data_IF_800680027921
#
_entry.id   IF_800680027921
#
_cell.length_a   1.000
_cell.length_b   1.000
_cell.length_c   1.000
_cell.angle_alpha   90.00
_cell.angle_beta   90.00
_cell.angle_gamma   90.00
#
_symmetry.space_group_name_H-M   'P 1'
#
loop_
_entity.id
_entity.type
_entity.pdbx_description
1 polymer ?
#
# COMPACT_ATOMS: atom_id res chain seq x y z
N UNK A 1 13.58 -18.18 -4.50
CA UNK A 1 14.70 -17.57 -3.57
C UNK A 1 14.01 -17.77 -1.98
N UNK A 2 14.33 -18.88 -1.18
CA UNK A 2 14.01 -19.07 0.09
C UNK A 2 14.39 -17.67 0.69
N UNK A 3 13.40 -16.68 1.32
CA UNK A 3 13.86 -15.84 2.33
C UNK A 3 14.73 -16.74 3.57
N UNK A 4 16.33 -16.59 3.69
CA UNK A 4 16.60 -16.84 4.84
C UNK A 4 16.41 -15.67 5.80
N UNK A 5 15.50 -16.51 6.90
CA UNK A 5 15.02 -15.62 8.08
C UNK A 5 16.45 -15.24 8.65
N UNK A 6 17.01 -14.02 8.23
CA UNK A 6 17.58 -13.28 9.01
C UNK A 6 17.03 -12.90 10.39
N UNK A 7 17.29 -13.37 11.54
CA UNK A 7 16.55 -13.44 12.80
C UNK A 7 16.80 -11.38 13.53
N UNK A 8 15.72 -10.72 12.31
CA UNK A 8 15.92 -9.53 13.28
C UNK A 8 15.54 -9.73 14.58
N UNK A 9 16.54 -8.86 16.01
CA UNK A 9 16.15 -8.81 16.99
C UNK A 9 14.72 -7.79 17.43
N UNK A 10 13.75 -8.34 17.91
CA UNK A 10 12.32 -7.15 18.48
C UNK A 10 13.04 -6.13 19.44
N UNK A 11 12.92 -5.06 19.24
CA UNK A 11 13.51 -3.70 19.79
C UNK A 11 12.30 -3.00 20.70
N UNK A 12 12.17 -2.68 21.61
CA UNK A 12 11.30 -1.63 22.24
C UNK A 12 12.39 -0.41 21.45
N UNK A 13 11.14 0.65 21.87
CA UNK A 13 11.32 1.85 21.06
C UNK A 13 12.11 2.69 22.63
N UNK A 14 13.75 3.30 22.02
CA UNK A 14 14.58 4.07 22.56
C UNK A 14 15.12 4.85 22.11
N UNK A 15 16.12 6.01 22.66
CA UNK A 15 17.03 7.38 21.74
C UNK A 15 17.04 6.91 20.92
N UNK A 16 17.67 5.29 20.16
CA UNK A 16 18.42 4.86 19.28
C UNK A 16 17.60 4.60 18.33
N UNK A 17 16.32 4.60 18.62
CA UNK A 17 15.51 4.22 17.53
C UNK A 17 15.16 4.89 15.97
N UNK A 18 15.28 4.54 14.70
CA UNK A 18 15.27 5.34 13.83
C UNK A 18 13.41 5.79 13.69
N UNK A 19 14.58 7.18 13.09
CA UNK A 19 13.16 8.48 13.48
C UNK A 19 11.86 8.20 13.32
N UNK A 20 11.51 7.47 12.02
CA UNK A 20 9.70 7.35 11.90
C UNK A 20 9.38 6.60 12.17
N UNK A 21 10.00 5.15 13.32
CA UNK A 21 9.72 4.86 14.08
C UNK A 21 9.26 5.32 15.65
N UNK A 22 10.53 6.65 15.68
CA UNK A 22 9.85 7.59 17.05
C UNK A 22 8.85 8.43 16.52
N UNK A 23 8.67 8.40 15.30
CA UNK A 23 7.34 9.81 15.01
C UNK A 23 5.75 8.71 15.13
N UNK A 24 6.24 7.24 14.17
CA UNK A 24 4.67 6.98 14.74
C UNK A 24 4.51 5.77 16.17
N UNK A 25 5.26 5.88 17.23
CA UNK A 25 5.75 5.63 18.51
C UNK A 25 4.19 5.07 19.27
N UNK A 26 3.42 6.03 19.07
CA UNK A 26 1.99 6.13 19.08
C UNK A 26 1.04 4.62 18.24
N UNK A 27 1.52 4.41 17.28
CA UNK A 27 0.78 3.37 16.41
C UNK A 27 1.47 2.36 16.10
N UNK A 28 2.70 1.77 16.44
CA UNK A 28 3.47 0.61 16.81
C UNK A 28 3.38 0.32 18.03
N UNK A 29 3.28 -1.40 17.89
CA UNK A 29 3.86 -2.51 19.34
C UNK A 29 5.16 -2.71 19.69
N UNK A 30 5.57 -3.07 18.63
CA UNK A 30 7.16 -3.22 18.38
C UNK A 30 7.94 -3.26 16.85
N UNK A 31 8.89 -3.37 16.89
CA UNK A 31 9.54 -3.31 15.82
C UNK A 31 10.98 -4.08 15.24
N UNK A 32 11.46 -4.15 14.18
CA UNK A 32 12.38 -4.85 13.83
C UNK A 32 12.92 -4.34 12.69
N UNK A 33 14.21 -4.14 12.68
CA UNK A 33 15.15 -3.78 11.69
C UNK A 33 15.33 -5.05 10.80
N UNK A 34 15.99 -4.84 9.27
CA UNK A 34 16.33 -5.55 8.50
C UNK A 34 17.01 -4.65 7.83
N UNK A 35 18.36 -4.13 8.10
CA UNK A 35 19.22 -3.47 6.71
C UNK A 35 18.62 -3.17 5.48
N UNK A 36 18.70 -1.58 6.00
CA UNK A 36 17.75 -0.80 4.69
C UNK A 36 16.18 -0.96 5.13
N UNK A 37 15.09 -1.07 5.80
CA UNK A 37 14.10 -1.24 6.25
C UNK A 37 13.39 -1.94 7.50
N UNK A 38 12.75 -1.23 7.85
CA UNK A 38 12.27 -1.55 9.24
C UNK A 38 10.59 -1.92 8.90
N UNK A 39 10.68 -3.38 9.67
CA UNK A 39 9.35 -3.87 9.75
C UNK A 39 8.68 -3.85 11.42
N UNK A 40 7.37 -3.50 11.46
CA UNK A 40 6.91 -2.94 12.43
C UNK A 40 5.63 -3.16 12.67
N UNK A 41 5.19 -3.71 14.09
CA UNK A 41 3.61 -4.24 13.98
C UNK A 41 2.91 -2.90 14.86
N UNK A 42 2.02 -2.97 14.10
CA UNK A 42 0.92 -1.53 14.05
C UNK A 42 -0.20 -2.18 14.80
N UNK A 43 -0.51 -1.06 16.04
CA UNK A 43 -1.77 -1.37 17.04
C UNK A 43 -2.76 -1.59 16.26
N UNK A 44 -3.79 -2.62 16.65
CA UNK A 44 -4.95 -2.97 16.11
C UNK A 44 -5.89 -1.89 15.32
N UNK A 45 -5.79 -0.43 15.94
CA UNK A 45 -6.78 0.40 15.57
C UNK A 45 -6.12 0.32 14.05
N UNK A 46 -5.37 0.40 13.39
CA UNK A 46 -4.65 0.65 12.04
C UNK A 46 -4.88 0.46 11.28
N UNK A 47 -5.45 -1.14 11.72
CA UNK A 47 -6.42 -2.16 10.80
C UNK A 47 -4.90 -2.90 10.03
N UNK A 48 -3.88 -2.55 9.14
CA UNK A 48 -2.64 -3.58 9.01
C UNK A 48 -2.35 -4.18 9.46
N UNK A 49 -1.69 -5.56 9.37
CA UNK A 49 -0.91 -6.50 9.38
C UNK A 49 0.35 -5.92 9.96
N UNK A 50 1.08 -5.22 9.13
CA UNK A 50 2.45 -5.02 9.39
C UNK A 50 2.49 -3.43 8.43
N UNK A 51 3.46 -2.68 9.16
CA UNK A 51 3.80 -1.88 8.57
C UNK A 51 5.46 -1.69 8.16
N UNK A 52 5.90 -1.76 6.60
CA UNK A 52 7.27 -1.37 6.15
C UNK A 52 7.45 -0.18 6.26
N UNK A 53 8.71 0.61 6.74
CA UNK A 53 9.18 1.82 6.73
C UNK A 53 10.46 1.64 6.02
N UNK A 54 10.77 2.56 5.07
CA UNK A 54 12.14 2.48 4.47
C UNK A 54 12.44 3.85 3.96
N UNK A 55 13.52 3.97 3.26
CA UNK A 55 14.08 5.48 3.07
C UNK A 55 14.74 5.06 1.61
N UNK A 56 14.78 5.80 0.58
CA UNK A 56 15.54 6.55 0.00
C UNK A 56 16.22 7.67 -0.52
N UNK A 57 17.64 7.92 -0.38
CA UNK A 57 18.18 9.22 -0.62
C UNK A 57 18.12 9.94 -1.90
N UNK A 58 17.79 10.80 -2.20
CA UNK A 58 17.30 11.59 -3.18
C UNK A 58 18.42 12.86 -2.81
N UNK A 59 19.42 13.38 -4.33
CA UNK A 59 20.04 14.69 -4.53
C UNK A 59 21.00 14.43 -3.08
N UNK A 60 21.44 15.06 -2.84
CA UNK A 60 22.60 15.35 -1.65
C UNK A 60 22.72 15.11 -0.43
N UNK A 61 21.34 15.59 0.45
CA UNK A 61 20.63 15.38 1.77
C UNK A 61 19.57 14.99 1.92
N UNK A 62 18.36 15.14 0.76
CA UNK A 62 17.19 15.04 0.76
C UNK A 62 16.90 13.14 0.98
N UNK A 63 15.98 13.17 2.16
CA UNK A 63 15.27 11.70 2.59
C UNK A 63 13.42 11.68 1.80
N UNK A 64 13.34 10.94 0.79
CA UNK A 64 12.06 10.23 0.75
C UNK A 64 12.57 9.27 1.35
N UNK A 65 10.61 9.21 2.85
CA UNK A 65 10.71 8.26 3.23
C UNK A 65 9.39 7.48 2.59
N UNK A 66 9.48 5.59 2.95
CA UNK A 66 8.16 5.38 2.13
C UNK A 66 7.85 4.38 3.34
N UNK A 67 6.58 4.44 3.33
CA UNK A 67 5.83 4.48 4.54
C UNK A 67 4.70 2.85 3.97
N UNK A 68 4.76 1.78 4.10
CA UNK A 68 4.04 1.06 3.11
C UNK A 68 3.03 0.01 4.44
N UNK A 69 1.53 0.40 4.44
CA UNK A 69 0.52 -0.14 5.51
C UNK A 69 0.48 -1.38 4.70
N UNK A 70 0.44 -3.17 5.43
CA UNK A 70 0.32 -4.24 4.90
C UNK A 70 -0.92 -5.11 5.35
N UNK A 71 -2.11 -5.43 4.92
CA UNK A 71 -2.95 -5.44 4.60
C UNK A 71 -3.35 -7.19 4.25
N UNK A 72 -3.14 -7.73 4.63
CA UNK A 72 -2.96 -9.61 4.48
C UNK A 72 -4.44 -9.85 4.97
N UNK A 73 -5.54 -10.20 3.63
CA UNK A 73 -6.86 -10.39 3.63
C UNK A 73 -6.88 -11.91 4.05
N UNK A 74 -6.15 -13.05 2.61
CA UNK A 74 -6.48 -14.03 2.54
C UNK A 74 -4.68 -14.73 2.42
N UNK A 75 -4.21 -15.47 2.99
CA UNK A 75 -3.31 -16.19 2.88
C UNK A 75 -3.14 -17.69 1.99
N UNK A 76 -2.03 -17.95 1.43
CA UNK A 76 -1.68 -18.63 0.56
C UNK A 76 -2.18 -20.25 1.10
N UNK A 77 -2.64 -20.45 2.58
CA UNK A 77 -3.33 -21.89 2.95
C UNK A 77 -4.49 -21.92 2.29
N UNK A 78 -5.19 -20.89 2.83
CA UNK A 78 -6.68 -20.45 2.62
C UNK A 78 -6.77 -20.25 0.84
N UNK A 79 -6.02 -19.91 0.09
CA UNK A 79 -6.72 -19.72 -1.02
C UNK A 79 -7.09 -21.00 -2.51
N UNK A 80 -8.49 -20.89 -2.57
CA UNK A 80 -9.24 -21.52 -3.33
C UNK A 80 -9.81 -20.88 -4.90
N UNK A 81 -10.55 -21.50 -5.24
CA UNK A 81 -10.89 -20.99 -6.76
C UNK A 81 -11.80 -19.69 -6.20
N UNK A 82 -12.61 -19.75 -5.06
CA UNK A 82 -13.28 -18.49 -4.89
C UNK A 82 -12.41 -17.20 -4.83
N UNK A 83 -11.61 -17.38 -3.92
CA UNK A 83 -10.66 -16.24 -3.21
C UNK A 83 -10.20 -16.08 -4.59
N UNK A 84 -9.48 -16.62 -5.82
CA UNK A 84 -8.68 -16.58 -6.73
C UNK A 84 -9.90 -15.72 -7.85
N UNK A 85 -10.90 -15.63 -7.71
CA UNK A 85 -12.26 -14.84 -8.16
C UNK A 85 -12.43 -14.02 -7.93
N UNK A 86 -12.24 -13.39 -6.58
CA UNK A 86 -12.29 -12.55 -5.84
C UNK A 86 -11.14 -11.77 -5.69
N UNK A 87 -9.78 -12.24 -5.79
CA UNK A 87 -8.99 -11.54 -6.52
C UNK A 87 -8.92 -10.70 -7.39
N UNK A 88 -9.15 -11.28 -8.73
CA UNK A 88 -9.40 -10.91 -10.35
C UNK A 88 -10.36 -9.99 -10.17
N UNK A 89 -11.23 -9.41 -8.96
CA UNK A 89 -12.88 -9.03 -9.19
C UNK A 89 -12.13 -7.17 -7.97
N UNK A 90 -11.11 -7.57 -7.29
CA UNK A 90 -10.20 -6.23 -6.47
C UNK A 90 -9.37 -6.02 -7.33
N UNK A 91 -8.66 -6.69 -8.12
CA UNK A 91 -7.53 -6.11 -8.64
C UNK A 91 -7.89 -5.08 -10.17
N UNK A 92 -8.97 -4.63 -10.46
CA UNK A 92 -9.38 -3.89 -11.39
C UNK A 92 -9.21 -2.18 -10.62
N UNK A 93 -9.69 -2.40 -9.05
CA UNK A 93 -9.78 -1.29 -7.91
C UNK A 93 -8.02 -0.32 -7.99
N UNK A 94 -7.00 -1.14 -8.29
CA UNK A 94 -6.06 -0.34 -7.57
C UNK A 94 -5.80 1.16 -8.10
N UNK A 95 -5.19 1.83 -7.43
CA UNK A 95 -5.20 3.59 -8.11
C UNK A 95 -4.01 4.08 -7.32
N UNK A 96 -3.79 5.02 -7.82
CA UNK A 96 -2.69 6.51 -6.98
C UNK A 96 -3.37 7.81 -6.90
N UNK A 97 -2.47 8.40 -5.87
CA UNK A 97 -3.02 9.95 -6.11
C UNK A 97 -2.28 10.12 -7.48
N UNK A 98 -2.85 11.37 -7.90
CA UNK A 98 -2.44 12.11 -9.00
C UNK A 98 -2.50 13.55 -8.72
N UNK A 99 -1.51 14.29 -9.44
CA UNK A 99 -1.78 15.66 -9.00
C UNK A 99 -1.74 16.72 -10.37
N UNK A 100 -3.07 17.02 -10.73
CA UNK A 100 -3.25 18.12 -12.59
C UNK A 100 -3.71 19.30 -11.40
N UNK A 101 -3.59 20.18 -13.08
CA UNK A 101 -4.18 21.37 -12.88
C UNK A 101 -2.49 22.32 -12.83
N UNK A 102 -2.93 23.15 -13.89
CA UNK A 102 -1.56 24.31 -14.41
C UNK A 102 -1.97 25.50 -13.16
N UNK A 103 -3.18 26.08 -13.03
CA UNK A 103 -2.87 27.42 -11.73
C UNK A 103 -3.51 26.74 -10.17
N UNK A 104 -4.43 25.79 -9.96
CA UNK A 104 -4.67 25.09 -8.61
C UNK A 104 -4.13 23.55 -8.80
N UNK A 105 -3.09 22.77 -8.77
CA UNK A 105 -3.47 21.70 -8.67
C UNK A 105 -3.89 20.87 -7.06
N UNK A 106 -4.54 20.04 -7.94
CA UNK A 106 -5.74 19.60 -7.18
C UNK A 106 -5.43 17.83 -6.95
N UNK A 107 -5.26 17.27 -5.82
CA UNK A 107 -5.32 15.84 -5.57
C UNK A 107 -6.39 14.85 -5.98
N UNK A 108 -6.45 14.19 -6.58
CA UNK A 108 -7.49 12.98 -6.80
C UNK A 108 -6.73 11.75 -6.98
N UNK A 109 -8.01 10.61 -6.65
CA UNK A 109 -7.43 9.61 -6.74
C UNK A 109 -7.52 8.97 -8.38
N UNK A 110 -6.88 7.92 -8.93
CA UNK A 110 -6.80 7.80 -10.23
C UNK A 110 -6.39 6.25 -10.67
N UNK A 111 -6.83 5.57 -11.92
CA UNK A 111 -6.45 4.17 -11.85
C UNK A 111 -5.05 3.84 -12.11
N UNK A 112 -4.49 2.71 -11.42
CA UNK A 112 -2.83 2.56 -11.25
C UNK A 112 -2.54 2.46 -13.15
N UNK A 113 -1.68 3.14 -13.25
CA UNK A 113 -0.85 3.02 -14.51
C UNK A 113 -0.82 1.43 -15.29
N UNK A 114 -0.68 0.61 -14.15
CA UNK A 114 -0.14 -0.86 -14.63
C UNK A 114 -1.41 -1.63 -15.06
N UNK A 115 -2.40 -0.75 -14.37
CA UNK A 115 -3.69 -1.66 -15.08
C UNK A 115 -3.57 -1.51 -16.19
N UNK A 116 -3.49 -0.72 -16.82
CA UNK A 116 -3.41 -0.08 -18.58
C UNK A 116 -2.90 -0.96 -19.22
N UNK A 117 -1.72 -1.64 -18.78
CA UNK A 117 -0.68 -2.89 -19.47
C UNK A 117 -1.24 -3.66 -19.43
N UNK A 118 -1.92 -3.86 -17.86
CA UNK A 118 -2.36 -5.05 -17.66
C UNK A 118 -3.69 -5.63 -18.93
N UNK A 119 -4.74 -4.66 -19.08
CA UNK A 119 -6.16 -4.76 -20.15
C UNK A 119 -4.74 -4.98 -21.38
N UNK A 120 -3.81 -4.22 -21.82
CA UNK A 120 -3.40 -4.69 -23.09
C UNK A 120 -3.04 -6.28 -23.32
N UNK A 121 -3.04 -6.92 -22.30
CA UNK A 121 -2.39 -8.42 -22.63
C UNK A 121 -3.64 -9.16 -21.63
N UNK A 122 -4.60 -8.94 -21.19
CA UNK A 122 -5.82 -9.85 -20.40
C UNK A 122 -6.87 -8.78 -21.43
N UNK A 123 -7.67 -9.45 -22.49
CA UNK A 123 -8.66 -8.64 -22.84
C UNK A 123 -9.77 -8.40 -22.42
N UNK A 124 -10.13 -9.25 -21.05
CA UNK A 124 -11.12 -9.44 -20.81
C UNK A 124 -11.22 -8.60 -19.23
N UNK A 125 -9.54 -7.89 -18.66
CA UNK A 125 -9.37 -7.57 -17.74
C UNK A 125 -9.90 -5.78 -18.20
N UNK A 126 -10.90 -5.09 -17.36
CA UNK A 126 -11.53 -4.05 -17.07
C UNK A 126 -11.42 -3.47 -16.01
N UNK A 127 -10.85 -2.19 -15.89
CA UNK A 127 -10.63 -1.19 -14.85
C UNK A 127 -11.61 -0.77 -14.56
N UNK A 128 -11.53 -0.49 -13.21
CA UNK A 128 -12.70 -0.82 -12.23
C UNK A 128 -12.61 0.92 -11.52
N UNK A 129 -13.68 1.87 -11.35
CA UNK A 129 -13.74 3.34 -10.77
C UNK A 129 -14.01 2.97 -9.20
N UNK A 130 -14.98 2.32 -8.83
CA UNK A 130 -15.72 1.69 -7.55
C UNK A 130 -14.59 2.50 -6.67
N UNK A 131 -13.86 1.65 -6.42
CA UNK A 131 -12.73 2.29 -5.19
C UNK A 131 -11.81 3.57 -4.93
N UNK A 132 -12.04 4.22 -6.09
CA UNK A 132 -11.55 5.89 -6.40
C UNK A 132 -12.88 6.56 -6.44
N UNK A 133 -14.17 6.66 -7.06
CA UNK A 133 -15.32 7.19 -6.52
C UNK A 133 -14.95 7.56 -5.14
N UNK A 134 -15.08 6.42 -4.46
CA UNK A 134 -14.83 6.24 -2.84
C UNK A 134 -14.48 6.88 -2.01
N UNK A 135 -12.67 7.05 -2.61
CA UNK A 135 -11.97 7.56 -2.03
C UNK A 135 -11.80 8.98 -2.28
N UNK A 136 -12.25 9.34 -3.88
CA UNK A 136 -12.47 10.93 -4.29
C UNK A 136 -13.26 11.30 -3.11
N UNK A 137 -14.42 11.12 -3.15
CA UNK A 137 -15.68 11.81 -2.43
C UNK A 137 -15.74 11.43 -0.69
N UNK A 138 -14.57 10.88 -0.46
CA UNK A 138 -14.56 10.92 1.35
C UNK A 138 -13.64 12.07 1.56
N UNK A 139 -14.58 13.21 2.14
CA UNK A 139 -14.00 14.59 2.52
C UNK A 139 -12.81 14.54 3.60
N UNK A 140 -12.71 13.56 4.25
CA UNK A 140 -11.84 13.37 5.40
C UNK A 140 -10.60 12.75 4.50
N UNK A 141 -10.50 11.70 3.56
CA UNK A 141 -9.22 11.41 3.08
C UNK A 141 -9.00 12.36 2.57
N UNK A 142 -9.59 12.70 1.76
CA UNK A 142 -8.82 14.12 0.80
C UNK A 142 -8.63 15.47 1.37
N UNK A 143 -9.08 15.60 2.99
CA UNK A 143 -8.80 16.50 3.44
C UNK A 143 -7.42 15.97 4.21
N UNK A 144 -7.23 15.03 5.16
CA UNK A 144 -6.10 14.60 5.01
C UNK A 144 -4.48 14.30 3.65
N UNK A 145 -5.07 14.09 2.62
CA UNK A 145 -4.37 14.04 1.84
C UNK A 145 -3.80 15.48 1.31
N UNK A 146 -5.20 16.28 1.34
CA UNK A 146 -4.26 17.72 0.98
C UNK A 146 -3.46 18.55 2.14
N UNK A 147 -3.44 17.75 3.30
CA UNK A 147 -2.45 18.26 4.50
C UNK A 147 -1.39 17.74 4.08
N UNK A 148 -1.53 16.37 4.21
CA UNK A 148 -0.12 15.23 4.02
C UNK A 148 0.89 16.05 2.82
N UNK A 149 0.17 15.75 1.37
CA UNK A 149 0.77 16.54 0.68
C UNK A 149 1.92 14.88 0.41
N UNK A 150 1.27 13.93 -0.09
CA UNK A 150 2.54 12.96 -0.68
C UNK A 150 3.20 12.83 -1.53
N UNK A 151 3.93 12.69 -1.58
CA UNK A 151 4.42 12.35 -3.09
C UNK A 151 4.41 11.13 -4.36
N UNK A 152 3.87 10.39 -3.59
CA UNK A 152 3.13 9.42 -4.32
C UNK A 152 2.20 8.68 -3.39
N UNK A 153 1.17 8.02 -3.70
CA UNK A 153 0.28 7.59 -2.68
C UNK A 153 -0.56 6.26 -3.13
N UNK A 154 -0.23 5.22 -3.04
CA UNK A 154 -0.66 4.23 -4.05
C UNK A 154 -1.74 2.98 -2.95
N UNK A 155 -2.51 3.14 -3.41
CA UNK A 155 -3.15 1.37 -3.13
C UNK A 155 -3.35 0.47 -3.84
N UNK A 156 -2.29 -0.86 -3.67
CA UNK A 156 -2.03 -1.91 -4.74
C UNK A 156 -2.29 -3.00 -4.22
N UNK A 157 -2.83 -4.23 -5.18
CA UNK A 157 -2.92 -6.11 -4.29
C UNK A 157 -1.13 -6.33 -4.59
N UNK A 158 -0.45 -6.83 -3.87
CA UNK A 158 0.07 -8.14 -4.07
C UNK A 158 -0.09 -8.50 -5.31
N UNK A 159 1.00 -8.08 -6.24
CA UNK A 159 0.69 -8.91 -7.77
C UNK A 159 2.12 -9.62 -8.24
N UNK A 160 3.85 -9.56 -7.36
CA UNK A 160 4.65 -10.07 -7.90
C UNK A 160 5.05 -11.28 -7.14
N UNK A 161 5.06 -12.77 -8.18
CA UNK A 161 5.70 -13.80 -7.58
C UNK A 161 6.96 -13.19 -7.13
N UNK A 162 7.13 -14.46 -5.86
CA UNK A 162 8.70 -14.21 -5.60
C UNK A 162 10.32 -14.19 -6.30
N UNK A 163 9.32 -15.19 -7.72
CA UNK A 163 10.58 -15.37 -8.47
C UNK A 163 11.12 -13.66 -9.14
N UNK A 164 9.82 -13.34 -9.94
CA UNK A 164 9.79 -11.99 -10.70
C UNK A 164 10.28 -10.49 -9.28
N UNK A 165 10.13 -10.42 -8.00
CA UNK A 165 10.58 -9.51 -7.07
C UNK A 165 11.72 -8.86 -7.49
N UNK A 166 13.08 -9.58 -7.60
CA UNK A 166 14.14 -9.47 -7.66
C UNK A 166 14.06 -8.20 -9.56
N UNK A 167 13.39 -8.76 -10.29
CA UNK A 167 13.26 -8.10 -11.81
C UNK A 167 12.23 -6.68 -11.14
N UNK A 168 11.71 -6.16 -10.14
CA UNK A 168 10.32 -5.50 -10.13
C UNK A 168 11.05 -4.23 -10.72
N UNK A 169 12.40 -4.29 -11.27
CA UNK A 169 12.88 -2.90 -11.51
C UNK A 169 12.81 -2.52 -13.05
N UNK A 170 12.88 -3.48 -13.95
CA UNK A 170 12.33 -3.95 -15.70
C UNK A 170 10.71 -3.67 -15.29
N UNK A 171 9.46 -3.08 -16.27
CA UNK A 171 8.50 -2.56 -16.04
C UNK A 171 7.90 -3.60 -16.80
N UNK A 172 8.25 -3.98 -17.79
CA UNK A 172 8.00 -4.91 -18.52
C UNK A 172 7.52 -6.74 -18.00
N UNK A 173 8.44 -6.64 -17.23
CA UNK A 173 8.85 -7.92 -16.94
C UNK A 173 8.07 -7.72 -15.59
N UNK A 174 8.23 -6.63 -14.63
CA UNK A 174 7.21 -6.28 -13.72
C UNK A 174 5.42 -6.60 -14.04
N UNK A 175 5.05 -6.20 -15.47
CA UNK A 175 3.82 -6.36 -15.64
C UNK A 175 3.56 -7.88 -16.34
N UNK A 176 4.42 -8.71 -16.67
CA UNK A 176 4.62 -9.63 -16.89
C UNK A 176 3.80 -11.06 -15.69
N UNK A 177 4.95 -10.84 -14.72
CA UNK A 177 4.68 -10.95 -13.55
C UNK A 177 2.80 -10.72 -12.53
N UNK A 178 2.56 -9.70 -12.61
CA UNK A 178 1.33 -9.58 -12.52
C UNK A 178 0.27 -9.69 -13.23
N UNK A 179 0.43 -9.67 -14.58
CA UNK A 179 -0.28 -10.89 -15.44
C UNK A 179 -0.46 -12.65 -14.71
N UNK A 180 0.48 -12.76 -14.52
CA UNK A 180 0.99 -14.27 -14.03
C UNK A 180 0.27 -14.59 -12.66
N UNK A 181 0.60 -13.68 -11.88
CA UNK A 181 -0.29 -13.57 -10.73
C UNK A 181 -1.73 -13.44 -10.57
N UNK A 182 -1.92 -12.64 -11.16
CA UNK A 182 -3.93 -12.45 -11.59
C UNK A 182 -4.66 -13.95 -12.55
N UNK A 183 -3.45 -14.89 -12.96
CA UNK A 183 -3.89 -15.88 -13.62
C UNK A 183 -4.22 -16.62 -12.25
N UNK A 184 -2.86 -17.06 -12.07
CA UNK A 184 -2.81 -18.08 -10.30
C UNK A 184 -2.17 -17.68 -9.31
N UNK A 185 -3.39 -16.53 -8.43
CA UNK A 185 -3.09 -15.74 -7.31
C UNK A 185 -2.85 -16.64 -6.03
N UNK A 186 -1.72 -16.08 -5.42
CA UNK A 186 -1.22 -17.16 -4.58
C UNK A 186 -1.17 -16.31 -2.80
N UNK A 187 -2.31 -15.20 -3.17
CA UNK A 187 -2.81 -14.62 -1.89
C UNK A 187 -3.73 -12.99 -2.30
N UNK A 188 -4.71 -12.62 -1.02
CA UNK A 188 -5.00 -11.54 -1.34
C UNK A 188 -4.21 -10.54 -0.18
N UNK A 189 -3.78 -9.78 -0.69
CA UNK A 189 -2.55 -9.00 0.38
C UNK A 189 -2.66 -7.03 -0.55
N UNK A 190 -3.89 -6.56 0.26
CA UNK A 190 -3.58 -5.16 -0.01
C UNK A 190 -1.96 -4.12 0.55
N UNK A 191 -1.43 -3.49 0.05
CA UNK A 191 -0.40 -2.90 -0.04
C UNK A 191 -0.95 -1.38 -0.27
N UNK A 192 -1.09 -0.23 0.86
CA UNK A 192 -1.27 0.83 0.68
C UNK A 192 0.22 1.61 0.92
N UNK A 193 0.77 1.97 0.12
CA UNK A 193 2.00 2.92 0.24
C UNK A 193 1.77 4.67 0.49
N UNK A 194 2.24 5.03 0.84
CA UNK A 194 2.80 6.22 1.29
C UNK A 194 4.17 6.67 0.67
N UNK A 195 4.86 7.68 -0.30
CA UNK A 195 6.08 8.44 0.20
C UNK A 195 5.66 9.68 0.55
N UNK A 196 6.47 10.04 0.32
CA UNK A 196 7.10 11.79 0.96
C UNK A 196 8.29 12.25 1.90
N UNK A 197 8.83 13.42 0.99
CA UNK A 197 9.82 14.38 2.44
C UNK A 197 9.08 14.16 4.33
N UNK A 198 9.78 13.93 4.91
CA UNK A 198 9.44 14.44 5.90
C UNK A 198 9.97 15.24 6.49
N UNK A 199 11.02 16.47 6.43
CA UNK A 199 11.48 17.08 7.04
C UNK A 199 11.27 17.32 8.30
N UNK A 200 12.76 17.24 9.52
CA UNK A 200 12.71 17.33 10.64
C UNK A 200 12.19 19.25 10.86
N UNK A 201 11.24 19.57 10.95
CA UNK A 201 10.94 20.90 10.69
C UNK A 201 9.58 20.87 12.15
N UNK A 202 9.28 21.84 12.66
CA UNK A 202 8.35 22.20 13.71
C UNK A 202 6.90 21.58 12.78
N UNK A 203 6.10 21.16 13.86
CA UNK A 203 4.90 20.28 13.27
C UNK A 203 4.82 18.87 12.51
N UNK A 204 6.29 18.32 12.65
CA UNK A 204 6.25 17.18 11.97
C UNK A 204 5.42 15.92 13.27
N UNK A 205 5.47 16.14 14.60
CA UNK A 205 4.40 15.45 15.22
C UNK A 205 3.21 15.05 14.49
N UNK A 206 2.58 16.56 14.22
CA UNK A 206 1.01 16.73 13.60
C UNK A 206 1.32 15.96 12.07
N UNK A 207 2.13 16.05 11.52
CA UNK A 207 2.25 15.32 9.97
C UNK A 207 2.59 13.68 10.42
N UNK A 208 2.45 13.34 11.25
CA UNK A 208 2.68 11.92 11.36
C UNK A 208 1.56 11.47 11.83
N UNK A 209 0.70 12.16 12.67
CA UNK A 209 -0.30 11.83 13.36
C UNK A 209 -1.41 11.43 11.83
N UNK A 210 -1.23 12.80 11.25
CA UNK A 210 -2.24 12.82 10.08
C UNK A 210 -1.90 12.03 9.25
N UNK A 211 -0.57 11.50 8.53
CA UNK A 211 -0.29 10.39 7.66
C UNK A 211 -0.71 9.00 8.53
N UNK A 212 -0.68 8.68 9.64
CA UNK A 212 -1.51 7.25 10.34
C UNK A 212 -2.92 7.44 10.31
N UNK A 213 -3.51 8.44 10.63
CA UNK A 213 -5.01 8.54 10.06
C UNK A 213 -5.30 8.65 8.85
N UNK A 214 -4.84 9.02 7.72
CA UNK A 214 -4.86 8.74 6.14
C UNK A 214 -4.86 7.65 6.07
N UNK A 215 -3.74 6.67 6.63
CA UNK A 215 -3.69 5.53 6.64
C UNK A 215 -4.44 4.37 7.16
N UNK A 216 -4.91 4.86 8.38
CA UNK A 216 -5.68 4.47 9.32
C UNK A 216 -7.53 4.03 8.43
N UNK A 217 -7.87 5.33 7.67
CA UNK A 217 -8.98 5.30 7.01
C UNK A 217 -8.97 5.07 5.80
N UNK A 218 -7.88 4.68 4.97
CA UNK A 218 -7.84 4.64 3.72
C UNK A 218 -8.10 2.55 3.94
N UNK A 219 -7.27 2.53 4.88
CA UNK A 219 -7.73 0.71 5.12
C UNK A 219 -8.96 0.49 5.57
N UNK A 220 -9.65 0.83 6.18
CA UNK A 220 -10.96 0.99 6.67
C UNK A 220 -11.52 0.79 5.18
N UNK A 221 -11.57 1.78 4.42
CA UNK A 221 -12.35 1.74 3.08
C UNK A 221 -11.87 0.58 1.81
N UNK A 222 -10.53 0.47 2.29
CA UNK A 222 -10.05 -0.75 1.08
C UNK A 222 -10.48 -1.67 1.61
N UNK A 223 -10.79 -2.53 3.13
CA UNK A 223 -11.07 -3.19 4.10
C UNK A 223 -12.80 -3.71 3.63
N UNK A 224 -13.62 -2.46 3.77
CA UNK A 224 -15.14 -2.49 3.37
C UNK A 224 -15.25 -2.41 2.13
N UNK A 225 -14.99 -1.85 1.02
CA UNK A 225 -15.20 -2.21 -0.14
C UNK A 225 -14.58 -3.64 -0.69
N UNK A 226 -13.76 -4.77 -0.25
CA UNK A 226 -13.40 -6.00 -0.31
C UNK A 226 -14.37 -6.81 0.37
N UNK A 227 -14.95 -6.41 1.50
CA UNK A 227 -15.72 -7.16 1.97
C UNK A 227 -17.13 -6.77 1.51
N UNK A 228 -17.66 -5.71 0.44
CA UNK A 228 -18.49 -5.77 0.24
C UNK A 228 -18.32 -6.50 -1.59
N UNK A 229 -17.36 -6.80 -2.14
CA UNK A 229 -17.35 -7.57 -3.22
C UNK A 229 -17.47 -8.81 -3.25
N UNK A 230 -16.74 -9.51 -1.93
CA UNK A 230 -16.81 -10.47 -1.43
C UNK A 230 -18.04 -11.16 -1.19
N UNK A 231 -18.98 -10.46 -0.50
CA UNK A 231 -20.29 -10.57 -0.59
C UNK A 231 -21.31 -10.48 -1.53
N UNK A 232 -20.80 -10.05 -2.55
CA UNK A 232 -21.18 -10.16 -3.84
C UNK A 232 -21.42 -10.82 -4.82
N UNK A 233 -19.72 -11.53 -4.40
CA UNK A 233 -19.69 -12.84 -5.25
C UNK A 233 -20.34 -14.16 -5.12
N UNK A 234 -20.46 -14.19 -3.51
CA UNK A 234 -21.13 -15.26 -2.61
C UNK A 234 -23.01 -14.95 -3.04
N UNK A 235 -23.38 -14.52 -3.62
CA UNK A 235 -24.72 -14.10 -3.83
C UNK A 235 -25.27 -14.49 -5.14
N UNK A 236 -23.94 -14.74 -5.67
CA UNK A 236 -23.80 -15.25 -7.71
C UNK A 236 -23.67 -16.62 -7.61
N UNK A 237 -22.78 -17.15 -6.86
CA UNK A 237 -22.19 -18.47 -6.81
C UNK A 237 -23.45 -18.80 -6.62
#
# INVERSE_FOLDING_TARGET
>A
MVFKKRKGRRKKISATTPFLVQLFKDYIKDWKDYQGFVVCTPKKMLGYTRLLISSRTVGFFDRIWIVSGVLEYVNKESMGNFEAELYRKLKPLECNIVRRGFIRKNWFFAPSPYLEKMRSLIPEFEVSNRLIDRLNNNTEIMSLIKSVKPDKFSISLLSLPIEYQPFARDEDAAVKGMVEFYKSPESITWVVTLEGMFNRWIGIEKKGREVMDLMRKVCKLVLDETELIRKNLNTTS
#
